data_IF_406757551622
#
_entry.id   IF_406757551622
#
_cell.length_a   1.000
_cell.length_b   1.000
_cell.length_c   1.000
_cell.angle_alpha   90.00
_cell.angle_beta   90.00
_cell.angle_gamma   90.00
#
_symmetry.space_group_name_H-M   'P 1'
#
loop_
_entity.id
_entity.type
_entity.pdbx_description
1 polymer ?
#
# COMPACT_ATOMS: atom_id res chain seq x y z
N UNK A 1 -20.04 23.15 -43.11
CA UNK A 1 -20.48 23.97 -41.49
C UNK A 1 -21.39 22.95 -41.14
N UNK A 2 -20.64 21.98 -40.29
CA UNK A 2 -19.77 22.30 -39.19
C UNK A 2 -18.50 21.16 -39.35
N UNK A 3 -17.32 21.55 -39.22
CA UNK A 3 -15.91 20.60 -38.61
C UNK A 3 -16.27 19.72 -37.90
N UNK A 4 -15.75 18.60 -38.03
CA UNK A 4 -15.78 17.67 -36.51
C UNK A 4 -15.40 18.16 -35.60
N UNK A 5 -15.51 18.80 -34.46
CA UNK A 5 -15.23 19.18 -32.84
C UNK A 5 -13.83 17.97 -32.69
N UNK A 6 -12.84 18.75 -33.22
CA UNK A 6 -11.47 18.20 -32.91
C UNK A 6 -11.41 18.54 -30.79
N UNK A 7 -12.44 17.91 -30.31
CA UNK A 7 -12.00 18.20 -28.88
C UNK A 7 -10.42 17.18 -29.11
N UNK A 8 -9.11 18.23 -28.86
CA UNK A 8 -8.29 18.01 -28.01
C UNK A 8 -8.51 18.34 -26.44
N UNK A 9 -8.96 17.28 -26.07
CA UNK A 9 -8.94 17.01 -24.90
C UNK A 9 -7.76 17.44 -24.22
N UNK A 10 -6.96 17.89 -23.93
CA UNK A 10 -5.95 18.69 -22.91
C UNK A 10 -6.41 18.14 -22.01
N UNK A 11 -6.50 17.06 -21.55
CA UNK A 11 -6.63 16.01 -20.07
C UNK A 11 -5.07 15.39 -19.91
N UNK A 12 -4.33 15.90 -19.52
CA UNK A 12 -3.30 15.36 -18.88
C UNK A 12 -1.87 14.47 -19.83
N UNK A 13 -1.03 14.90 -20.19
CA UNK A 13 -0.09 14.14 -19.43
C UNK A 13 0.09 13.93 -17.70
N UNK A 14 -0.83 13.02 -17.19
CA UNK A 14 -0.42 12.76 -16.11
C UNK A 14 1.00 11.73 -16.93
N UNK A 15 1.87 12.07 -16.44
CA UNK A 15 2.83 11.48 -16.33
C UNK A 15 2.12 10.38 -14.80
N UNK A 16 1.85 8.89 -15.32
CA UNK A 16 1.70 8.14 -14.42
C UNK A 16 2.90 8.06 -13.58
N UNK A 17 3.13 8.90 -12.41
CA UNK A 17 4.53 8.94 -12.01
C UNK A 17 3.65 7.69 -11.06
N UNK A 18 4.23 6.28 -11.38
CA UNK A 18 4.24 5.34 -10.70
C UNK A 18 4.65 5.37 -9.34
N UNK A 19 3.55 5.94 -8.11
CA UNK A 19 3.92 6.38 -7.17
C UNK A 19 4.64 4.93 -6.62
N UNK A 20 5.34 4.57 -6.85
CA UNK A 20 6.79 3.49 -6.74
C UNK A 20 6.86 3.25 -5.45
N UNK A 21 6.02 2.96 -4.11
CA UNK A 21 6.58 2.63 -2.50
C UNK A 21 7.65 1.89 -2.80
N UNK A 22 8.87 2.62 -2.17
CA UNK A 22 10.32 2.32 -1.96
C UNK A 22 10.44 0.66 -1.20
N UNK A 23 10.61 -0.29 -1.72
CA UNK A 23 10.76 -1.03 -0.57
C UNK A 23 11.71 -0.90 0.19
N UNK A 24 11.00 -0.50 1.73
CA UNK A 24 12.19 -0.34 2.67
C UNK A 24 12.10 -0.91 3.40
N UNK A 25 11.06 -2.55 3.25
CA UNK A 25 11.40 -3.47 4.61
C UNK A 25 12.16 -4.45 3.96
N UNK A 26 13.10 -4.68 4.50
CA UNK A 26 14.40 -6.10 5.00
C UNK A 26 13.80 -7.36 5.14
N UNK A 27 13.98 -8.44 4.89
CA UNK A 27 14.17 -9.42 5.33
C UNK A 27 13.95 -9.95 6.56
N UNK A 28 14.86 -9.61 7.56
CA UNK A 28 15.06 -9.49 8.91
C UNK A 28 14.23 -8.60 9.16
N UNK A 29 13.86 -7.54 8.80
CA UNK A 29 12.41 -6.63 9.25
C UNK A 29 11.14 -7.31 9.67
N UNK A 30 11.11 -7.38 8.37
CA UNK A 30 9.81 -8.46 7.99
C UNK A 30 9.56 -9.95 8.64
N UNK A 31 11.30 -10.16 9.52
CA UNK A 31 10.62 -11.67 10.04
C UNK A 31 10.70 -10.94 11.73
N UNK A 32 10.86 -10.05 12.24
CA UNK A 32 10.47 -9.15 13.33
C UNK A 32 9.31 -8.94 13.36
N UNK A 33 8.94 -8.47 12.39
CA UNK A 33 7.56 -7.52 12.30
C UNK A 33 6.66 -8.71 12.59
N UNK A 34 6.71 -10.32 11.77
CA UNK A 34 5.74 -11.36 11.96
C UNK A 34 6.12 -11.95 13.36
N UNK A 35 7.21 -11.90 13.72
CA UNK A 35 7.40 -12.36 15.28
C UNK A 35 6.41 -11.22 16.41
N UNK A 36 6.56 -9.82 15.89
CA UNK A 36 6.03 -8.87 16.83
C UNK A 36 4.34 -9.57 16.68
N UNK A 37 4.19 -8.93 16.23
CA UNK A 37 2.38 -9.77 15.33
C UNK A 37 2.23 -10.86 15.98
N UNK A 38 2.46 -12.28 15.91
CA UNK A 38 2.30 -13.39 16.58
C UNK A 38 2.27 -13.15 17.92
N UNK A 39 3.12 -12.46 18.78
CA UNK A 39 3.54 -12.40 19.88
C UNK A 39 2.34 -11.25 20.36
N UNK A 40 2.19 -10.42 20.26
CA UNK A 40 1.17 -9.31 20.40
C UNK A 40 -0.10 -10.23 20.16
N UNK A 41 -0.47 -10.03 18.87
CA UNK A 41 -2.07 -11.09 18.80
C UNK A 41 -2.07 -12.03 19.63
N UNK A 42 -1.15 -13.03 19.67
CA UNK A 42 -1.30 -14.30 20.25
C UNK A 42 -1.11 -14.32 21.67
N UNK A 43 -0.27 -13.77 22.17
CA UNK A 43 -0.19 -14.03 23.63
C UNK A 43 -1.51 -13.01 24.26
N UNK A 44 -1.37 -11.75 23.67
CA UNK A 44 -2.88 -11.09 24.45
C UNK A 44 -3.97 -11.82 23.97
N UNK A 45 -4.36 -12.38 22.87
CA UNK A 45 -5.63 -12.95 22.81
C UNK A 45 -5.38 -14.53 23.70
N UNK A 46 -4.67 -14.70 23.83
CA UNK A 46 -4.80 -15.78 24.90
C UNK A 46 -4.68 -16.08 26.16
N UNK A 47 -4.03 -14.72 26.69
CA UNK A 47 -4.21 -14.13 28.25
C UNK A 47 -5.56 -13.42 28.13
N UNK A 48 -5.92 -12.71 27.25
CA UNK A 48 -7.32 -11.67 27.66
C UNK A 48 -8.51 -12.98 27.33
N UNK A 49 -8.24 -14.24 27.13
CA UNK A 49 -9.26 -15.47 27.12
C UNK A 49 -9.28 -15.90 28.36
N UNK A 50 -8.43 -15.98 29.25
CA UNK A 50 -8.15 -16.26 30.82
C UNK A 50 -8.75 -15.04 31.50
N UNK A 51 -8.69 -13.85 30.96
CA UNK A 51 -9.05 -12.63 31.64
C UNK A 51 -10.78 -12.38 32.59
#
# INVERSE_FOLDING_TARGET
>A
METPGTQSTTTGDVVAQSEELTRAISAPLLFFYVLGDVLGSGIYALIGVMA
#
